data_IF_725361561212
#
_entry.id   IF_725361561212
#
_cell.length_a   1.000
_cell.length_b   1.000
_cell.length_c   1.000
_cell.angle_alpha   90.00
_cell.angle_beta   90.00
_cell.angle_gamma   90.00
#
_symmetry.space_group_name_H-M   'P 1'
#
loop_
_entity.id
_entity.type
_entity.pdbx_description
1 polymer ?
#
# COMPACT_ATOMS: atom_id res chain seq x y z
N UNK A 1 16.34 9.46 40.75
CA UNK A 1 15.30 9.64 40.00
C UNK A 1 15.63 9.68 38.47
N UNK A 2 16.13 8.60 38.06
CA UNK A 2 15.90 8.66 36.51
C UNK A 2 14.77 8.45 36.03
N UNK A 3 14.96 9.33 34.56
CA UNK A 3 13.95 9.55 33.76
C UNK A 3 13.96 8.71 32.66
N UNK A 4 13.27 8.00 32.85
CA UNK A 4 13.33 6.83 31.02
C UNK A 4 12.04 7.47 30.27
N UNK A 5 13.21 7.72 29.53
CA UNK A 5 12.57 8.22 28.05
C UNK A 5 12.20 7.20 27.17
N UNK A 6 11.23 6.59 27.35
CA UNK A 6 10.71 5.42 26.41
C UNK A 6 10.84 6.13 24.97
N UNK A 7 11.20 5.37 24.49
CA UNK A 7 11.64 5.70 22.63
C UNK A 7 10.46 4.83 22.00
N UNK A 8 9.61 5.32 21.25
CA UNK A 8 8.92 4.54 20.53
C UNK A 8 9.56 4.13 19.45
N UNK A 9 10.17 3.27 19.62
CA UNK A 9 11.00 2.71 18.18
C UNK A 9 10.68 1.11 18.09
N UNK A 10 9.77 0.67 18.19
CA UNK A 10 9.28 -0.74 18.26
C UNK A 10 7.50 -0.39 17.80
N UNK A 11 6.72 0.47 17.12
CA UNK A 11 5.53 0.01 16.26
C UNK A 11 5.35 -1.05 14.94
N UNK A 12 5.05 -2.07 15.81
CA UNK A 12 5.11 -3.77 14.27
C UNK A 12 3.96 -2.53 13.69
N UNK A 13 4.17 -2.07 12.41
CA UNK A 13 3.22 -1.68 11.52
C UNK A 13 2.64 -2.57 10.71
N UNK A 14 2.86 -4.07 10.20
CA UNK A 14 2.37 -4.71 9.47
C UNK A 14 0.75 -5.38 10.36
N UNK A 15 1.31 -5.51 11.31
CA UNK A 15 0.16 -6.36 11.94
C UNK A 15 -1.19 -4.78 11.52
N UNK A 16 -0.68 -3.64 12.01
CA UNK A 16 -1.68 -2.23 11.95
C UNK A 16 -2.93 -2.40 10.32
N UNK A 17 -1.30 -2.87 9.59
CA UNK A 17 -1.93 -3.19 7.58
C UNK A 17 -3.05 -3.79 7.70
N UNK A 18 -2.60 -5.28 8.35
CA UNK A 18 -3.78 -5.81 8.46
C UNK A 18 -5.19 -5.82 8.93
N UNK A 19 -5.23 -5.46 10.41
CA UNK A 19 -6.47 -5.16 11.17
C UNK A 19 -7.58 -4.19 10.38
N UNK A 20 -6.90 -2.97 9.77
CA UNK A 20 -7.80 -2.07 8.62
C UNK A 20 -8.95 -2.75 7.82
N UNK A 21 -8.17 -4.15 7.48
CA UNK A 21 -9.17 -4.93 6.47
C UNK A 21 -10.11 -6.07 7.35
N UNK A 22 -9.58 -6.09 8.02
CA UNK A 22 -10.72 -7.15 8.92
C UNK A 22 -12.05 -7.04 9.00
N UNK A 23 -12.32 -5.27 8.65
CA UNK A 23 -13.92 -4.68 8.99
C UNK A 23 -14.88 -4.90 7.86
N UNK A 24 -14.47 -5.43 6.77
CA UNK A 24 -15.38 -6.20 5.60
C UNK A 24 -15.51 -7.60 5.43
N UNK A 25 -15.74 -8.34 6.53
CA UNK A 25 -15.82 -9.89 5.86
C UNK A 25 -17.88 -9.82 5.93
N UNK A 26 -18.45 -9.26 5.17
CA UNK A 26 -19.98 -9.55 5.01
C UNK A 26 -19.95 -9.60 3.91
N UNK A 27 -20.76 -11.52 3.34
CA UNK A 27 -21.65 -12.08 2.27
C UNK A 27 -21.20 -11.26 0.71
N UNK A 28 -21.04 -12.08 0.19
CA UNK A 28 -20.79 -12.02 -1.36
C UNK A 28 -22.10 -12.35 -1.80
N UNK A 29 -22.93 -11.02 -2.11
CA UNK A 29 -24.02 -11.26 -3.33
C UNK A 29 -23.47 -10.93 -4.59
N UNK A 30 -23.88 -11.78 -5.46
CA UNK A 30 -23.84 -11.19 -6.92
C UNK A 30 -23.07 -9.55 -7.17
N UNK A 31 -22.21 -9.97 -8.28
CA UNK A 31 -22.04 -8.87 -9.33
C UNK A 31 -22.15 -7.24 -8.81
N UNK A 32 -21.26 -6.80 -8.83
CA UNK A 32 -21.22 -5.45 -9.62
C UNK A 32 -19.62 -5.39 -9.53
N UNK A 33 -19.43 -5.25 -10.72
CA UNK A 33 -17.80 -4.77 -11.44
C UNK A 33 -17.87 -3.08 -10.88
N UNK A 34 -17.18 -2.88 -10.01
CA UNK A 34 -16.97 -1.61 -9.50
C UNK A 34 -16.03 -1.44 -10.61
N UNK A 35 -15.96 -1.06 -12.20
CA UNK A 35 -15.50 -0.14 -12.42
C UNK A 35 -14.64 1.03 -11.82
N UNK A 36 -13.21 0.87 -11.14
CA UNK A 36 -12.57 2.17 -10.51
C UNK A 36 -11.55 2.47 -11.85
N UNK A 37 -12.55 3.37 -12.49
CA UNK A 37 -11.98 4.18 -13.03
C UNK A 37 -11.02 5.13 -13.14
N UNK A 38 -9.69 4.92 -13.11
CA UNK A 38 -8.40 5.40 -12.42
C UNK A 38 -8.63 6.36 -13.85
N UNK A 39 -9.09 7.85 -13.53
CA UNK A 39 -9.50 8.80 -14.85
C UNK A 39 -7.73 9.38 -15.34
N UNK A 40 -7.47 9.13 -16.70
CA UNK A 40 -6.01 10.06 -16.98
C UNK A 40 -6.00 10.95 -16.28
N UNK A 41 -4.77 11.19 -16.11
CA UNK A 41 -4.40 12.48 -14.72
C UNK A 41 -5.04 14.19 -15.93
N UNK A 42 -5.72 14.77 -14.82
CA UNK A 42 -6.60 15.84 -16.06
C UNK A 42 -5.14 16.93 -16.44
N UNK A 43 -4.55 17.02 -17.58
CA UNK A 43 -4.05 17.88 -18.17
C UNK A 43 -4.06 18.93 -17.64
N UNK A 44 -4.15 19.60 -16.82
CA UNK A 44 -4.83 20.94 -16.54
C UNK A 44 -3.69 21.76 -15.58
N UNK A 45 -3.61 22.80 -16.75
CA UNK A 45 -2.63 23.71 -17.01
C UNK A 45 -3.20 24.86 -15.46
N UNK A 46 -2.65 25.29 -14.51
CA UNK A 46 -3.33 25.99 -13.29
C UNK A 46 -3.49 25.19 -12.14
N UNK A 47 -3.22 24.25 -11.76
CA UNK A 47 -3.78 23.42 -10.37
C UNK A 47 -2.18 24.09 -9.68
N UNK A 48 -2.69 24.64 -8.48
CA UNK A 48 -1.65 25.19 -7.22
C UNK A 48 -0.76 23.95 -6.83
N UNK A 49 0.48 24.00 -7.44
CA UNK A 49 1.48 22.91 -6.99
C UNK A 49 1.82 23.13 -5.83
N UNK A 50 1.54 22.20 -4.94
CA UNK A 50 1.60 21.89 -3.09
C UNK A 50 2.59 22.74 -2.70
N UNK A 51 4.19 22.88 -3.35
CA UNK A 51 5.29 23.54 -2.99
C UNK A 51 5.72 24.52 -3.67
N UNK A 52 5.10 24.57 -5.13
CA UNK A 52 5.70 25.63 -6.06
C UNK A 52 5.05 26.67 -5.68
N UNK A 53 4.05 27.35 -5.34
CA UNK A 53 3.70 28.37 -4.96
C UNK A 53 3.37 28.89 -3.43
N UNK A 54 3.17 29.59 -3.32
CA UNK A 54 2.44 29.84 -2.10
C UNK A 54 1.02 29.84 -1.81
N UNK A 55 0.32 30.16 -2.63
CA UNK A 55 -1.26 29.82 -2.35
C UNK A 55 -1.87 28.36 -2.24
N UNK A 56 -0.66 27.62 -3.31
CA UNK A 56 -1.06 25.89 -3.30
C UNK A 56 -0.32 25.81 -1.76
N UNK A 57 0.75 26.07 -1.39
CA UNK A 57 0.22 25.71 -0.18
C UNK A 57 0.01 26.12 0.97
N UNK A 58 -0.22 27.23 0.63
CA UNK A 58 -1.61 27.71 1.75
C UNK A 58 -2.72 26.48 1.73
N UNK A 59 -3.09 26.53 0.98
CA UNK A 59 -4.11 25.51 0.23
C UNK A 59 -4.03 24.21 1.35
N UNK A 60 -3.17 23.89 0.91
CA UNK A 60 -2.12 22.23 1.01
C UNK A 60 -2.49 22.58 2.75
N UNK A 61 -1.90 23.32 3.28
CA UNK A 61 -1.93 23.49 4.91
C UNK A 61 -3.21 23.64 5.38
N UNK A 62 -4.26 24.41 4.59
CA UNK A 62 -5.67 24.07 5.61
C UNK A 62 -6.07 22.69 5.49
N UNK A 63 -5.99 22.10 4.26
CA UNK A 63 -6.57 20.90 3.93
C UNK A 63 -6.25 19.68 5.15
N UNK A 64 -4.31 19.72 4.77
CA UNK A 64 -3.60 18.93 6.29
C UNK A 64 -3.72 19.32 7.34
N UNK A 65 -4.50 20.56 7.80
CA UNK A 65 -4.57 20.38 9.14
C UNK A 65 -6.02 20.17 9.42
N UNK A 66 -7.30 19.34 8.87
CA UNK A 66 -8.38 19.35 8.52
C UNK A 66 -8.24 17.49 8.46
N UNK A 67 -7.28 17.31 7.71
CA UNK A 67 -6.89 16.04 7.97
C UNK A 67 -6.64 15.08 9.01
N UNK A 68 -5.24 16.01 9.06
CA UNK A 68 -4.90 15.52 10.71
C UNK A 68 -5.62 15.20 11.88
N UNK A 69 -6.66 15.79 12.22
CA UNK A 69 -7.54 15.62 13.24
C UNK A 69 -8.93 15.24 13.01
N UNK A 70 -8.68 14.54 11.69
CA UNK A 70 -9.94 13.19 11.34
C UNK A 70 -9.50 11.95 12.11
N UNK A 71 -10.90 11.24 12.34
CA UNK A 71 -10.53 9.64 12.82
C UNK A 71 -10.52 8.99 11.53
N UNK A 72 -10.51 9.11 10.27
CA UNK A 72 -10.67 8.41 9.08
C UNK A 72 -8.78 7.99 8.78
N UNK A 73 -7.94 9.46 9.33
CA UNK A 73 -6.82 9.13 9.06
C UNK A 73 -6.10 8.26 9.88
N UNK A 74 -5.26 7.55 9.54
CA UNK A 74 -3.86 6.16 9.87
C UNK A 74 -3.31 7.12 10.66
N UNK A 75 -3.05 6.54 12.16
CA UNK A 75 -1.92 6.90 13.37
C UNK A 75 -1.02 8.06 12.58
N UNK A 76 -0.62 7.45 12.17
CA UNK A 76 0.99 8.37 11.67
C UNK A 76 0.83 9.57 10.98
N UNK A 77 -0.26 9.78 10.41
CA UNK A 77 -1.02 11.23 9.82
C UNK A 77 -2.03 11.89 11.00
N UNK A 78 -2.40 11.42 12.20
CA UNK A 78 -2.94 12.15 12.84
C UNK A 78 -2.09 13.12 13.89
N UNK A 79 -2.61 13.95 13.69
CA UNK A 79 -1.74 15.31 14.83
C UNK A 79 -0.33 15.52 13.91
N UNK A 80 0.01 15.48 12.64
CA UNK A 80 1.39 15.14 11.78
C UNK A 80 0.84 15.81 10.66
N UNK A 81 0.65 17.12 10.55
CA UNK A 81 0.10 17.89 9.22
C UNK A 81 1.12 17.74 8.47
N UNK A 82 2.91 17.74 8.99
CA UNK A 82 3.77 17.57 8.03
C UNK A 82 3.61 16.28 7.04
N UNK A 83 3.80 15.19 7.51
CA UNK A 83 2.98 13.81 7.16
C UNK A 83 1.84 13.95 6.05
N UNK A 84 0.51 14.40 6.34
CA UNK A 84 -0.28 14.91 5.67
C UNK A 84 0.16 15.65 4.81
N UNK A 85 0.39 16.87 4.53
CA UNK A 85 1.43 17.75 3.35
C UNK A 85 2.15 17.32 2.31
N UNK A 86 2.64 15.92 2.62
CA UNK A 86 3.88 15.14 1.92
C UNK A 86 2.30 13.84 0.88
N UNK A 87 1.74 13.72 2.17
CA UNK A 87 0.65 12.72 1.51
C UNK A 87 -0.18 13.58 0.54
N UNK A 88 -0.80 14.34 0.57
CA UNK A 88 -1.50 15.68 -0.34
C UNK A 88 -0.70 15.67 -2.12
N UNK A 89 1.01 15.60 -1.77
CA UNK A 89 1.54 16.06 -2.50
C UNK A 89 2.08 14.92 -3.40
N UNK A 90 1.86 13.74 -2.60
CA UNK A 90 1.91 12.14 -3.20
C UNK A 90 0.60 12.09 -3.97
N UNK A 91 -0.26 12.40 -3.76
CA UNK A 91 -1.80 12.72 -4.15
C UNK A 91 -2.02 12.82 -5.37
N UNK A 92 -1.90 14.05 -5.53
CA UNK A 92 -1.64 15.15 -6.39
C UNK A 92 -0.97 14.41 -7.86
N UNK A 93 0.67 13.90 -7.61
CA UNK A 93 1.60 13.65 -8.54
C UNK A 93 0.74 12.18 -8.96
N UNK A 94 0.11 11.28 -8.12
CA UNK A 94 -0.40 10.12 -8.35
C UNK A 94 -1.97 10.23 -9.52
N UNK A 95 -2.45 11.36 -9.10
CA UNK A 95 -3.91 11.88 -9.76
C UNK A 95 -4.51 10.50 -8.50
N UNK A 96 -4.88 10.84 -7.18
CA UNK A 96 -5.85 9.85 -6.36
C UNK A 96 -5.78 10.22 -5.48
N UNK A 97 -6.62 10.26 -4.11
CA UNK A 97 -7.34 11.36 -3.75
C UNK A 97 -6.61 11.26 -2.20
N UNK A 98 -6.61 12.29 -1.59
CA UNK A 98 -5.49 12.31 -0.24
C UNK A 98 -5.73 11.58 0.47
N UNK A 99 -7.29 10.99 0.91
CA UNK A 99 -7.83 9.94 1.53
C UNK A 99 -7.01 8.55 1.37
N UNK A 100 -7.06 8.29 0.03
CA UNK A 100 -6.94 6.93 -0.23
C UNK A 100 -5.28 6.59 0.10
N UNK A 101 -4.66 8.00 -0.33
CA UNK A 101 -3.46 7.69 -0.45
C UNK A 101 -2.82 7.58 1.30
N UNK A 102 -3.45 8.43 2.41
CA UNK A 102 -2.91 8.33 3.55
C UNK A 102 -3.50 7.18 4.37
N UNK A 103 -4.15 6.00 3.47
CA UNK A 103 -4.94 4.67 4.31
C UNK A 103 -3.78 3.67 3.83
N UNK A 104 -3.38 4.18 2.31
CA UNK A 104 -2.49 2.79 1.64
C UNK A 104 -1.07 3.50 1.85
N UNK A 105 -0.30 4.15 1.87
CA UNK A 105 0.76 4.98 2.11
C UNK A 105 1.17 4.58 3.66
N UNK A 106 2.29 4.22 3.79
CA UNK A 106 3.06 3.97 5.21
C UNK A 106 4.14 4.57 5.45
N UNK A 107 4.61 5.07 6.57
CA UNK A 107 6.13 5.51 6.56
C UNK A 107 6.74 4.38 7.45
N UNK A 108 7.75 3.95 6.67
CA UNK A 108 8.72 2.50 7.59
C UNK A 108 9.93 3.27 7.47
N UNK A 109 10.59 3.67 8.65
CA UNK A 109 12.38 3.69 8.96
C UNK A 109 12.27 5.28 8.07
N UNK A 110 11.48 5.90 8.28
CA UNK A 110 11.87 7.34 7.12
C UNK A 110 11.09 7.32 6.20
N UNK A 111 10.53 5.97 5.23
CA UNK A 111 10.62 5.43 4.02
C UNK A 111 9.30 5.13 3.60
N UNK A 112 8.50 6.15 2.56
CA UNK A 112 7.38 5.76 2.09
C UNK A 112 7.38 4.11 1.50
N UNK A 113 5.99 3.48 2.12
CA UNK A 113 5.82 1.80 1.42
C UNK A 113 4.68 1.84 1.50
N UNK A 114 4.00 1.00 0.13
CA UNK A 114 2.43 1.19 0.30
C UNK A 114 2.05 -0.27 0.27
N UNK A 115 0.36 -0.49 0.76
CA UNK A 115 0.28 -1.29 0.80
C UNK A 115 0.28 -1.73 -0.42
N UNK A 116 0.11 -3.91 -0.27
CA UNK A 116 -0.10 -4.42 -1.12
C UNK A 116 -1.49 -4.89 -1.77
N UNK A 117 -2.29 -4.57 -1.32
CA UNK A 117 -3.65 -4.01 -1.89
C UNK A 117 -3.42 -3.20 -3.08
N UNK A 118 -3.22 -1.75 -2.52
CA UNK A 118 -2.88 -0.83 -3.58
C UNK A 118 -1.73 -1.31 -4.98
N UNK A 119 -0.93 -1.48 -4.32
CA UNK A 119 0.10 -2.31 -5.47
C UNK A 119 -0.52 -3.05 -6.49
N UNK A 120 -0.94 -4.05 -6.04
CA UNK A 120 -1.86 -4.91 -7.05
C UNK A 120 -2.80 -4.33 -7.90
N UNK A 121 -3.73 -3.21 -7.26
CA UNK A 121 -4.88 -2.07 -7.99
C UNK A 121 -4.05 -1.61 -9.04
N UNK A 122 -3.14 -0.72 -7.95
CA UNK A 122 -2.47 0.05 -8.97
C UNK A 122 -1.77 -1.01 -10.91
N UNK A 123 -1.09 -1.74 -10.09
CA UNK A 123 -0.77 -2.60 -11.09
C UNK A 123 -1.74 -2.98 -12.36
N UNK A 124 -3.13 -3.93 -11.89
CA UNK A 124 -4.09 -4.12 -12.91
C UNK A 124 -4.62 -2.76 -13.22
N UNK A 125 -4.66 -1.82 -12.87
CA UNK A 125 -5.33 -0.59 -13.49
C UNK A 125 -3.89 0.21 -14.76
N UNK A 126 -2.72 -0.14 -14.67
CA UNK A 126 -1.96 0.31 -15.38
C UNK A 126 -2.04 0.22 -16.90
N UNK A 127 -2.39 -0.94 -17.12
CA UNK A 127 -2.68 -1.81 -18.07
C UNK A 127 -1.54 -2.62 -19.23
N UNK A 128 -0.58 -2.17 -18.45
CA UNK A 128 0.91 -2.43 -19.09
C UNK A 128 0.67 -3.89 -19.33
N UNK A 129 -0.02 -4.95 -18.12
CA UNK A 129 0.19 -6.22 -17.73
C UNK A 129 -1.25 -6.47 -17.48
N UNK A 130 -1.37 -7.85 -17.62
CA UNK A 130 -2.48 -8.38 -17.95
C UNK A 130 -3.08 -8.53 -16.31
N UNK A 131 -4.35 -9.08 -15.88
CA UNK A 131 -4.24 -8.85 -14.41
C UNK A 131 -3.72 -9.71 -13.67
N UNK A 132 -3.18 -9.15 -12.61
CA UNK A 132 -1.68 -9.86 -11.56
C UNK A 132 -2.76 -11.62 -11.62
N UNK A 133 -1.78 -12.45 -11.12
CA UNK A 133 -2.49 -14.19 -11.08
C UNK A 133 -1.56 -14.18 -10.04
N UNK A 134 -1.40 -15.51 -9.38
CA UNK A 134 -0.97 -15.97 -8.12
C UNK A 134 -0.52 -17.77 -8.86
N UNK A 135 0.78 -18.05 -9.35
CA UNK A 135 1.08 -19.35 -8.65
C UNK A 135 1.69 -20.11 -7.58
N UNK A 136 0.70 -21.18 -6.99
CA UNK A 136 1.30 -21.85 -5.96
C UNK A 136 1.64 -23.22 -6.29
N UNK A 137 2.78 -23.40 -5.29
CA UNK A 137 3.20 -24.90 -5.47
C UNK A 137 3.30 -25.36 -3.98
N UNK A 138 2.73 -26.36 -3.90
CA UNK A 138 2.28 -27.02 -2.23
C UNK A 138 3.65 -28.22 -2.53
N UNK A 139 3.72 -29.14 -3.53
CA UNK A 139 5.13 -29.89 -3.55
C UNK A 139 6.23 -29.90 -3.06
N UNK A 140 6.41 -28.33 -3.05
CA UNK A 140 7.82 -27.36 -2.85
C UNK A 140 7.94 -26.72 -1.28
N UNK A 141 7.34 -26.82 -0.38
CA UNK A 141 7.11 -26.45 1.12
C UNK A 141 5.91 -25.33 1.03
N UNK A 142 5.39 -24.86 0.00
CA UNK A 142 4.10 -23.99 0.21
C UNK A 142 5.08 -22.95 -0.73
N UNK A 143 4.70 -22.34 -1.68
CA UNK A 143 5.57 -20.87 -2.12
C UNK A 143 4.80 -20.77 -3.17
N UNK A 144 4.61 -19.33 -3.52
CA UNK A 144 3.78 -18.28 -3.91
C UNK A 144 4.40 -17.51 -5.02
N UNK A 145 4.51 -17.04 -6.32
CA UNK A 145 5.04 -15.89 -7.00
C UNK A 145 3.63 -15.19 -7.67
N UNK A 146 4.10 -13.98 -8.33
CA UNK A 146 3.00 -13.13 -8.84
C UNK A 146 3.14 -13.65 -10.85
N UNK A 147 2.45 -13.55 -11.45
CA UNK A 147 2.42 -14.33 -12.24
C UNK A 147 1.71 -13.13 -13.28
N UNK A 148 1.96 -12.69 -14.46
CA UNK A 148 1.10 -11.52 -15.00
C UNK A 148 1.96 -11.63 -17.08
N UNK A 149 0.85 -11.42 -18.02
CA UNK A 149 1.41 -11.11 -19.81
C UNK A 149 2.04 -9.72 -19.49
N UNK A 150 2.55 -9.31 -19.92
CA UNK A 150 3.04 -8.12 -20.75
C UNK A 150 2.21 -8.21 -21.59
N UNK A 151 1.69 -6.95 -21.61
CA UNK A 151 0.10 -6.67 -22.70
C UNK A 151 1.15 -5.99 -23.96
N UNK A 152 2.15 -5.54 -24.17
CA UNK A 152 2.78 -5.36 -25.21
C UNK A 152 3.80 -6.18 -26.12
N UNK A 153 3.99 -7.20 -25.33
CA UNK A 153 4.92 -8.00 -26.06
C UNK A 153 4.64 -9.26 -26.10
N UNK A 154 3.35 -9.52 -24.80
CA UNK A 154 2.58 -10.80 -24.82
C UNK A 154 3.27 -12.20 -24.29
N UNK A 155 4.83 -11.86 -23.54
CA UNK A 155 4.99 -12.48 -22.91
C UNK A 155 4.54 -12.72 -21.26
N UNK A 156 4.50 -13.93 -20.79
CA UNK A 156 4.64 -14.16 -19.68
C UNK A 156 5.64 -13.79 -18.63
N UNK A 157 5.23 -12.90 -17.54
CA UNK A 157 6.36 -12.69 -17.08
C UNK A 157 5.85 -13.35 -15.25
N UNK A 158 6.85 -13.34 -14.95
CA UNK A 158 7.55 -14.22 -13.67
C UNK A 158 7.87 -13.38 -12.39
N UNK A 159 7.22 -13.48 -11.41
CA UNK A 159 7.96 -13.08 -9.93
C UNK A 159 8.42 -13.81 -9.48
N UNK A 160 9.56 -13.42 -8.45
CA UNK A 160 10.75 -14.08 -7.27
C UNK A 160 9.40 -15.25 -6.74
N UNK A 161 10.13 -16.77 -6.86
CA UNK A 161 8.90 -17.79 -5.40
C UNK A 161 9.22 -16.79 -3.80
N UNK A 162 8.51 -16.96 -3.35
CA UNK A 162 7.61 -16.40 -1.62
C UNK A 162 7.55 -17.83 -1.17
N UNK A 163 8.50 -17.83 -0.24
CA UNK A 163 8.20 -19.23 0.77
C UNK A 163 8.25 -19.02 2.46
N UNK A 164 7.94 -19.61 2.82
CA UNK A 164 7.69 -19.84 4.25
C UNK A 164 9.18 -19.76 5.11
N UNK A 165 10.11 -20.43 4.55
CA UNK A 165 11.83 -20.10 5.12
C UNK A 165 12.52 -19.05 4.82
N UNK A 166 11.67 -18.46 3.95
CA UNK A 166 12.08 -16.50 3.57
C UNK A 166 11.41 -16.04 4.62
N UNK A 167 10.04 -16.44 4.91
CA UNK A 167 9.42 -15.25 5.67
C UNK A 167 9.90 -15.62 7.24
N UNK A 168 10.51 -16.67 7.47
CA UNK A 168 11.38 -16.61 8.69
C UNK A 168 12.75 -16.82 8.56
N UNK A 169 13.30 -16.41 7.49
CA UNK A 169 14.92 -15.77 7.46
C UNK A 169 14.61 -14.25 7.90
N UNK A 170 13.38 -13.33 6.97
CA UNK A 170 13.29 -12.27 7.36
C UNK A 170 12.55 -11.92 8.40
N UNK A 171 12.05 -13.23 9.38
CA UNK A 171 11.35 -12.55 10.65
C UNK A 171 10.11 -12.18 10.37
N UNK A 172 9.46 -12.21 9.39
CA UNK A 172 8.16 -12.13 9.46
C UNK A 172 7.56 -12.60 10.12
N UNK A 173 7.51 -14.27 10.50
CA UNK A 173 6.62 -14.64 10.83
C UNK A 173 6.53 -14.90 12.15
N UNK A 174 8.11 -13.93 13.29
CA UNK A 174 8.38 -14.03 14.73
C UNK A 174 7.48 -12.64 15.29
N UNK A 175 6.96 -11.83 14.12
CA UNK A 175 6.54 -10.59 14.51
C UNK A 175 5.37 -10.58 15.53
N UNK A 176 5.24 -9.69 16.27
CA UNK A 176 3.64 -9.86 17.43
C UNK A 176 2.88 -9.64 16.47
N UNK A 177 1.95 -10.27 16.66
CA UNK A 177 0.43 -10.27 15.80
C UNK A 177 0.56 -10.97 14.51
N UNK A 178 1.72 -11.72 13.54
CA UNK A 178 1.89 -11.48 12.69
C UNK A 178 1.14 -12.76 12.13
N UNK A 179 0.80 -12.24 10.95
CA UNK A 179 -0.93 -12.94 9.99
C UNK A 179 0.13 -13.97 9.51
N UNK A 180 1.30 -14.02 8.88
CA UNK A 180 1.73 -15.15 8.98
C UNK A 180 1.95 -16.76 9.49
N UNK A 181 1.35 -16.44 10.73
CA UNK A 181 0.92 -17.69 11.56
C UNK A 181 -0.25 -18.23 11.87
N UNK A 182 -1.59 -17.36 10.69
CA UNK A 182 -3.09 -17.54 10.82
C UNK A 182 -2.82 -17.29 9.51
N UNK A 183 -2.91 -17.04 8.80
CA UNK A 183 -2.66 -16.57 7.17
C UNK A 183 -1.57 -16.94 6.03
N UNK A 184 -0.54 -18.18 6.16
CA UNK A 184 0.69 -17.65 5.90
C UNK A 184 0.81 -17.56 3.95
N UNK A 185 -0.41 -18.12 3.23
CA UNK A 185 -0.95 -18.51 1.85
C UNK A 185 -1.21 -17.09 1.68
N UNK A 186 -1.78 -16.53 2.15
CA UNK A 186 -2.73 -14.87 1.61
C UNK A 186 -1.00 -14.05 2.04
N UNK A 187 -0.67 -14.07 2.94
CA UNK A 187 0.83 -13.04 3.29
C UNK A 187 2.13 -13.49 2.35
N UNK A 188 2.03 -14.84 1.49
CA UNK A 188 2.89 -15.11 0.68
C UNK A 188 2.32 -14.12 -0.67
N UNK A 189 1.00 -14.42 -1.22
CA UNK A 189 0.24 -13.82 -2.07
C UNK A 189 0.31 -12.31 -1.97
N UNK A 190 0.44 -11.43 -0.78
CA UNK A 190 0.76 -9.86 -0.76
C UNK A 190 2.10 -10.18 -0.84
N UNK A 191 2.79 -10.88 -0.42
CA UNK A 191 4.42 -10.30 -0.28
C UNK A 191 4.83 -11.01 -2.15
N UNK A 192 4.46 -11.51 -2.86
CA UNK A 192 4.70 -12.08 -4.21
C UNK A 192 4.09 -10.89 -4.93
N UNK A 193 3.08 -10.57 -4.69
CA UNK A 193 2.59 -9.37 -5.52
C UNK A 193 3.20 -7.37 -5.06
N UNK A 194 3.85 -7.39 -4.03
CA UNK A 194 4.48 -7.01 -3.74
C UNK A 194 6.10 -6.62 -4.34
N UNK A 195 6.37 -7.61 -4.76
CA UNK A 195 7.91 -8.21 -5.23
C UNK A 195 7.95 -7.79 -6.36
N UNK A 196 6.23 -8.49 -7.09
CA UNK A 196 6.43 -8.29 -9.09
C UNK A 196 6.27 -7.09 -9.31
N UNK A 197 5.50 -5.93 -8.49
CA UNK A 197 5.04 -4.73 -8.52
C UNK A 197 6.39 -3.99 -8.63
N UNK A 198 7.09 -4.18 -7.30
CA UNK A 198 8.02 -3.64 -7.32
C UNK A 198 9.52 -3.80 -8.30
N UNK A 199 8.87 -4.90 -8.96
CA UNK A 199 9.91 -5.34 -9.84
C UNK A 199 10.14 -5.09 -11.45
N UNK A 200 8.90 -4.90 -12.07
CA UNK A 200 8.01 -4.83 -13.50
C UNK A 200 7.48 -3.34 -13.51
N UNK A 201 6.48 -2.61 -12.47
CA UNK A 201 6.01 -1.68 -12.54
C UNK A 201 6.75 -0.54 -12.56
#
# INVERSE_FOLDING_TARGET
MENKQTTITDVNIEPIIELVNEGEAHQVGEQTESNITLHPAPQQGGELSTFGNKEGFEHAMRVAKALSVSDLVPVQYKNNISNCLIAIDVAKRIGASELMVMQNLYIVHGKPSWSSQFLIATLNASRKFSPLRFEEDENNGGRCRGVAIDLATGDKVEGVWVTMEMAHAEKWVEKAGSKWKTMPQLMMRYRAAAFFTRQFA
#
